data_IF_634258932233
#
_entry.id   IF_634258932233
#
_cell.length_a   1.000
_cell.length_b   1.000
_cell.length_c   1.000
_cell.angle_alpha   90.00
_cell.angle_beta   90.00
_cell.angle_gamma   90.00
#
_symmetry.space_group_name_H-M   'P 1'
#
loop_
_entity.id
_entity.type
_entity.pdbx_description
1 polymer ?
#
# COMPACT_ATOMS: atom_id res chain seq x y z
N UNK A 1 -19.21 -8.02 1.86
CA UNK A 1 -17.88 -7.44 2.48
C UNK A 1 -18.26 -6.14 1.23
N UNK A 2 -17.75 -4.73 1.70
CA UNK A 2 -17.57 -3.86 1.74
C UNK A 2 -16.14 -3.03 1.42
N UNK A 3 -15.62 -2.07 0.41
CA UNK A 3 -14.88 -1.28 0.86
C UNK A 3 -15.02 0.19 0.68
N UNK A 4 -14.55 0.89 1.20
CA UNK A 4 -14.30 2.30 1.23
C UNK A 4 -13.14 2.82 0.93
N UNK A 5 -13.03 3.94 0.29
CA UNK A 5 -11.89 4.73 0.08
C UNK A 5 -11.85 6.15 0.59
N UNK A 6 -10.71 6.14 1.20
CA UNK A 6 -10.61 7.56 2.14
C UNK A 6 -9.58 8.46 0.81
N UNK A 7 -10.00 9.77 0.82
CA UNK A 7 -8.55 10.55 -0.30
C UNK A 7 -8.29 11.88 0.63
N UNK A 8 -7.56 12.22 0.63
CA UNK A 8 -6.62 13.72 0.74
C UNK A 8 -6.26 14.22 -0.35
N UNK A 9 -6.91 14.80 -0.89
CA UNK A 9 -6.67 15.98 -1.51
C UNK A 9 -5.78 16.91 -1.75
N UNK A 10 -4.85 17.04 -0.62
CA UNK A 10 -3.84 18.32 -0.34
C UNK A 10 -2.88 16.71 -0.27
N UNK A 11 -2.43 15.65 0.19
CA UNK A 11 -1.42 14.98 -0.41
C UNK A 11 -1.57 13.81 -1.33
N UNK A 12 -2.75 14.06 -1.63
CA UNK A 12 -3.05 12.74 -2.46
C UNK A 12 -3.18 11.32 -1.89
N UNK A 13 -2.56 11.24 -0.59
CA UNK A 13 -2.94 9.76 -0.13
C UNK A 13 -4.53 9.14 -0.15
N UNK A 14 -4.22 8.08 -0.24
CA UNK A 14 -5.21 6.47 0.28
C UNK A 14 -5.32 6.23 0.62
N UNK A 15 -6.50 5.69 1.93
CA UNK A 15 -7.11 4.92 3.10
C UNK A 15 -7.81 4.11 2.51
N UNK A 16 -7.84 3.06 3.14
CA UNK A 16 -8.92 1.94 2.52
C UNK A 16 -9.57 1.18 4.33
N UNK A 17 -10.94 1.07 4.03
CA UNK A 17 -11.56 0.45 5.23
C UNK A 17 -12.00 -1.06 4.16
N UNK A 18 -11.71 -1.44 4.78
CA UNK A 18 -12.20 -2.84 4.52
C UNK A 18 -13.15 -3.86 5.51
N UNK A 19 -14.31 -4.21 4.95
CA UNK A 19 -15.09 -4.53 5.66
C UNK A 19 -15.92 -5.85 5.65
N UNK A 20 -15.65 -7.17 6.55
CA UNK A 20 -17.10 -8.19 6.16
C UNK A 20 -18.23 -7.50 7.00
N UNK A 21 -19.03 -7.56 6.75
CA UNK A 21 -20.46 -7.05 7.20
C UNK A 21 -20.97 -7.88 7.61
N UNK A 22 -20.98 -9.20 7.23
CA UNK A 22 -21.71 -10.23 7.99
C UNK A 22 -20.82 -10.67 9.27
N UNK A 23 -19.63 -10.40 9.52
CA UNK A 23 -18.74 -10.81 10.63
C UNK A 23 -18.64 -9.26 11.57
N UNK A 24 -19.06 -8.02 11.15
CA UNK A 24 -18.88 -7.31 12.02
C UNK A 24 -17.56 -6.63 12.05
N UNK A 25 -16.44 -7.16 11.01
CA UNK A 25 -15.47 -7.19 11.11
C UNK A 25 -14.35 -6.02 10.04
N UNK A 26 -13.63 -5.25 10.40
CA UNK A 26 -12.92 -4.64 9.62
C UNK A 26 -11.55 -4.06 9.48
N UNK A 27 -10.82 -4.03 8.97
CA UNK A 27 -9.33 -3.66 8.85
C UNK A 27 -9.01 -2.14 8.10
N UNK A 28 -8.18 -1.48 8.37
CA UNK A 28 -7.64 -0.30 7.83
C UNK A 28 -6.84 -0.41 7.12
N UNK A 29 -6.48 0.01 5.52
CA UNK A 29 -4.96 0.39 5.12
C UNK A 29 -4.60 1.70 5.18
N UNK A 30 -3.52 1.55 5.63
CA UNK A 30 -3.05 2.41 5.40
C UNK A 30 -3.79 4.25 5.75
N UNK A 31 -4.23 4.02 7.01
CA UNK A 31 -4.82 5.43 7.39
C UNK A 31 -4.27 5.94 8.02
N UNK A 32 -4.84 7.10 7.82
CA UNK A 32 -4.14 8.73 8.52
C UNK A 32 -4.92 9.02 9.78
N UNK A 33 -3.67 9.02 10.93
CA UNK A 33 -4.14 9.78 12.16
C UNK A 33 -5.21 10.64 11.90
N UNK A 34 -5.47 12.03 10.71
CA UNK A 34 -6.33 12.78 10.84
C UNK A 34 -7.56 12.51 10.44
N UNK A 35 -7.54 11.17 10.17
CA UNK A 35 -8.85 10.72 9.60
C UNK A 35 -9.81 9.81 10.58
N UNK A 36 -9.15 10.04 11.51
CA UNK A 36 -9.74 9.15 12.83
C UNK A 36 -11.25 9.26 13.11
N UNK A 37 -11.85 10.94 13.23
CA UNK A 37 -12.76 10.89 13.49
C UNK A 37 -13.78 10.60 12.68
N UNK A 38 -13.42 10.57 11.28
CA UNK A 38 -14.24 9.84 10.12
C UNK A 38 -14.35 8.46 10.39
N UNK A 39 -13.21 7.79 10.35
CA UNK A 39 -13.00 6.25 10.62
C UNK A 39 -13.79 5.30 11.59
N UNK A 40 -13.46 6.11 12.91
CA UNK A 40 -14.05 5.98 14.04
C UNK A 40 -16.25 5.85 13.52
N UNK A 41 -16.25 6.92 12.95
CA UNK A 41 -18.00 6.96 12.98
C UNK A 41 -18.11 5.68 11.74
N UNK A 42 -17.40 6.04 10.71
CA UNK A 42 -17.93 4.90 9.76
C UNK A 42 -17.74 3.35 10.40
N UNK A 43 -17.21 2.92 11.18
CA UNK A 43 -16.68 1.87 12.00
C UNK A 43 -18.22 1.45 13.14
N UNK A 44 -18.79 2.62 13.94
CA UNK A 44 -19.44 2.91 15.00
C UNK A 44 -21.16 2.76 13.94
N UNK A 45 -21.22 3.59 12.82
CA UNK A 45 -22.37 3.46 11.98
C UNK A 45 -22.41 2.01 11.48
N UNK A 46 -21.59 1.55 11.35
CA UNK A 46 -21.81 0.26 10.74
C UNK A 46 -21.33 -1.01 11.69
N UNK A 47 -21.68 -0.54 12.70
CA UNK A 47 -21.06 -2.26 14.20
C UNK A 47 -19.94 -2.56 13.69
N UNK A 48 -19.29 -1.99 13.00
CA UNK A 48 -18.23 -2.79 12.67
C UNK A 48 -17.08 -2.68 13.77
N UNK A 49 -15.88 -4.03 14.11
CA UNK A 49 -14.99 -4.43 15.02
C UNK A 49 -13.78 -4.19 14.49
N UNK A 50 -12.99 -3.47 14.30
CA UNK A 50 -11.75 -2.90 13.63
C UNK A 50 -10.85 -3.92 14.58
N UNK A 51 -10.24 -4.94 13.36
CA UNK A 51 -9.46 -6.20 13.56
C UNK A 51 -7.61 -6.10 12.97
N UNK A 52 -7.65 -5.03 12.30
CA UNK A 52 -6.10 -4.54 12.06
C UNK A 52 -6.40 -2.95 11.36
N UNK A 53 -4.93 -2.98 11.85
CA UNK A 53 -4.67 -0.87 10.69
C UNK A 53 -3.43 -2.08 10.01
N UNK A 54 -3.16 -2.02 8.57
CA UNK A 54 -2.55 -2.52 7.96
C UNK A 54 -1.43 -1.04 7.52
N UNK A 55 -0.27 -1.26 7.35
CA UNK A 55 0.87 -0.02 6.79
C UNK A 55 1.83 -1.35 5.37
N UNK A 56 1.07 -0.35 4.43
CA UNK A 56 2.17 -0.80 3.33
C UNK A 56 3.41 -0.57 3.36
N UNK A 57 3.88 0.80 4.01
CA UNK A 57 4.69 1.25 4.55
C UNK A 57 5.37 1.96 5.43
N UNK A 58 6.56 3.03 6.27
CA UNK A 58 6.33 3.51 7.23
C UNK A 58 6.41 5.09 6.45
N UNK A 59 5.38 5.94 7.47
CA UNK A 59 4.82 6.89 6.60
C UNK A 59 5.79 8.37 7.54
N UNK A 60 6.24 7.65 8.41
CA UNK A 60 6.60 8.44 9.43
C UNK A 60 7.92 9.20 8.78
N UNK A 61 7.79 10.50 8.50
CA UNK A 61 8.73 11.64 7.92
C UNK A 61 8.82 11.89 6.19
N UNK A 62 7.62 10.81 5.80
CA UNK A 62 7.45 10.68 4.20
C UNK A 62 6.05 11.37 4.22
N UNK A 63 6.12 11.97 3.26
CA UNK A 63 4.40 12.04 2.58
C UNK A 63 3.34 13.20 3.43
N UNK A 64 4.11 14.24 3.62
CA UNK A 64 2.96 15.28 4.74
C UNK A 64 2.35 14.74 5.98
N UNK A 65 2.86 13.13 6.40
CA UNK A 65 2.65 12.46 7.69
C UNK A 65 3.51 13.33 8.59
N UNK A 66 2.49 13.52 9.89
CA UNK A 66 3.03 14.58 10.98
C UNK A 66 4.45 13.54 11.64
N UNK A 67 5.12 13.98 12.88
CA UNK A 67 6.00 13.06 13.58
C UNK A 67 5.02 12.19 14.19
N UNK A 68 5.33 11.27 14.95
CA UNK A 68 4.47 10.49 15.88
C UNK A 68 3.02 9.77 15.64
N UNK A 69 2.69 9.85 13.89
CA UNK A 69 1.69 8.58 13.29
C UNK A 69 1.61 7.74 13.77
N UNK A 70 2.84 6.73 14.00
CA UNK A 70 2.41 5.03 14.32
C UNK A 70 1.98 5.30 15.68
N UNK A 71 2.54 6.26 16.25
CA UNK A 71 1.81 6.13 18.03
C UNK A 71 0.22 6.88 18.16
N UNK A 72 -0.43 7.41 17.18
CA UNK A 72 -1.55 7.74 17.00
C UNK A 72 -2.20 6.71 16.72
N UNK A 73 -1.78 5.80 15.60
CA UNK A 73 -2.32 4.56 15.09
C UNK A 73 -2.76 3.73 15.92
N UNK A 74 -1.56 3.36 17.03
CA UNK A 74 -1.89 2.86 17.99
C UNK A 74 -2.43 2.80 19.00
N UNK A 75 -3.36 4.23 18.95
CA UNK A 75 -4.58 4.58 19.51
C UNK A 75 -6.05 4.12 19.10
N UNK A 76 -5.74 3.49 18.01
CA UNK A 76 -7.27 2.90 17.24
C UNK A 76 -7.62 1.58 18.04
N UNK A 77 -6.73 0.72 18.77
CA UNK A 77 -7.23 -0.06 19.56
C UNK A 77 -7.30 -1.37 18.69
N UNK A 78 -6.76 -1.50 17.86
CA UNK A 78 -6.20 -2.56 17.02
C UNK A 78 -4.66 -3.03 16.77
N UNK A 79 -4.12 -4.45 16.60
CA UNK A 79 -3.00 -4.25 16.04
C UNK A 79 -2.29 -3.57 14.46
N UNK A 80 -1.52 -3.37 15.08
CA UNK A 80 -0.92 -2.21 14.00
C UNK A 80 0.65 -2.96 13.27
N UNK A 81 0.18 -3.68 11.53
CA UNK A 81 1.34 -4.63 10.92
C UNK A 81 1.68 -4.04 10.02
N UNK A 82 3.09 -3.67 10.11
CA UNK A 82 4.16 -2.94 8.93
C UNK A 82 5.12 -3.74 9.10
N UNK A 83 5.95 -3.71 8.15
CA UNK A 83 7.12 -4.39 7.42
C UNK A 83 8.34 -3.75 8.08
N UNK A 84 8.68 -2.32 8.48
CA UNK A 84 9.64 -2.31 9.56
C UNK A 84 9.59 -2.53 10.58
N UNK A 85 10.20 -2.85 11.35
CA UNK A 85 9.97 -2.85 12.95
C UNK A 85 10.28 -1.64 13.50
N UNK A 86 9.21 -1.42 14.66
CA UNK A 86 8.97 -0.83 15.32
C UNK A 86 8.05 -1.26 17.00
N UNK A 87 8.35 -0.78 18.01
CA UNK A 87 8.05 -1.32 19.19
C UNK A 87 6.52 -0.50 18.97
N UNK A 88 5.62 -1.98 19.31
CA UNK A 88 4.32 -1.95 19.19
C UNK A 88 3.42 -1.90 18.12
N UNK A 89 4.46 -2.53 16.87
CA UNK A 89 3.87 -3.01 15.65
C UNK A 89 4.01 -5.01 16.06
N UNK A 90 2.60 -5.05 15.13
CA UNK A 90 2.74 -6.75 14.91
C UNK A 90 3.53 -7.15 13.83
N UNK A 91 4.57 -7.62 14.05
CA UNK A 91 5.11 -8.57 13.17
C UNK A 91 4.59 -10.20 12.31
N UNK A 92 4.66 -9.71 11.11
CA UNK A 92 3.93 -11.03 10.37
C UNK A 92 5.42 -11.81 9.40
N UNK A 93 4.70 -12.79 8.88
CA UNK A 93 5.58 -13.60 8.06
C UNK A 93 5.17 -12.99 6.47
N UNK A 94 6.38 -13.05 5.31
CA UNK A 94 5.77 -13.31 4.38
C UNK A 94 4.49 -14.51 3.81
N UNK A 95 3.41 -13.87 3.62
CA UNK A 95 2.73 -15.04 2.57
C UNK A 95 1.81 -14.97 4.18
N UNK A 96 1.95 -14.49 4.83
CA UNK A 96 1.15 -14.89 6.62
C UNK A 96 -0.37 -14.37 6.00
N UNK A 97 -1.61 -15.23 6.71
CA UNK A 97 -2.84 -15.08 6.52
C UNK A 97 -3.53 -14.28 7.61
N UNK A 98 -4.03 -12.94 8.17
CA UNK A 98 -4.91 -12.41 8.96
C UNK A 98 -6.11 -12.18 8.89
N UNK A 99 -7.15 -13.12 10.03
CA UNK A 99 -8.23 -13.68 9.62
C UNK A 99 -8.76 -12.34 9.71
N UNK A 100 -9.89 -12.03 8.76
CA UNK A 100 -10.74 -10.67 8.41
C UNK A 100 -12.14 -11.82 8.16
N UNK A 101 -13.60 -11.38 9.37
CA UNK A 101 -14.31 -11.96 9.00
C UNK A 101 -14.24 -13.39 8.46
N UNK A 102 -14.78 -14.05 7.48
CA UNK A 102 -14.84 -15.53 7.23
C UNK A 102 -14.30 -15.76 6.20
N UNK A 103 -12.79 -14.43 6.08
CA UNK A 103 -12.02 -14.40 5.21
C UNK A 103 -10.45 -14.36 5.64
N UNK A 104 -9.63 -14.00 4.92
CA UNK A 104 -8.39 -13.25 5.40
C UNK A 104 -7.98 -12.44 4.44
N UNK A 105 -7.03 -11.46 5.11
CA UNK A 105 -5.60 -10.65 4.53
C UNK A 105 -4.37 -11.35 4.53
N UNK A 106 -3.86 -11.37 3.30
CA UNK A 106 -2.46 -12.04 2.93
C UNK A 106 -1.66 -10.85 2.44
N UNK A 107 -0.79 -11.28 3.54
CA UNK A 107 0.57 -10.10 3.53
C UNK A 107 1.65 -10.84 2.79
N UNK A 108 2.01 -9.63 1.58
CA UNK A 108 3.00 -10.05 0.63
C UNK A 108 4.19 -9.33 0.92
N UNK A 109 5.58 -9.50 1.39
CA UNK A 109 6.61 -8.51 1.45
C UNK A 109 6.95 -8.30 0.22
N UNK A 110 7.22 -6.72 -0.65
CA UNK A 110 7.00 -6.35 -1.49
C UNK A 110 7.97 -5.15 -1.60
N UNK A 111 9.29 -5.21 -1.05
CA UNK A 111 10.35 -3.86 -1.19
C UNK A 111 10.75 -3.49 -2.47
N UNK A 112 10.81 -2.23 -2.31
CA UNK A 112 11.26 -1.37 -3.71
C UNK A 112 11.34 -0.01 -3.67
N UNK A 113 9.67 0.01 -2.84
CA UNK A 113 9.91 2.24 -2.47
C UNK A 113 10.42 2.22 -1.30
N UNK A 114 10.13 1.10 -0.22
CA UNK A 114 10.99 1.27 0.96
C UNK A 114 11.72 -0.19 1.49
N UNK A 115 12.56 -0.48 1.71
CA UNK A 115 13.16 -1.72 1.94
C UNK A 115 12.19 -2.57 3.07
N UNK A 116 11.21 -2.44 3.70
CA UNK A 116 10.38 -3.11 4.25
C UNK A 116 8.78 -3.01 3.81
N UNK A 117 8.61 -2.14 2.64
CA UNK A 117 7.25 -2.50 1.81
C UNK A 117 6.15 -3.42 1.95
N UNK A 118 5.02 -3.75 2.24
CA UNK A 118 3.87 -4.94 2.10
C UNK A 118 3.06 -4.40 1.64
N UNK A 119 2.64 -5.39 1.02
CA UNK A 119 0.95 -5.29 0.26
C UNK A 119 -0.21 -5.99 0.99
N UNK A 120 -1.06 -5.86 0.42
CA UNK A 120 -2.36 -6.89 0.82
C UNK A 120 -3.26 -7.33 0.38
N UNK A 121 -3.00 -8.68 0.53
CA UNK A 121 -4.21 -9.10 -0.92
C UNK A 121 -5.36 -9.49 -0.21
N UNK A 122 -6.55 -8.87 -0.51
CA UNK A 122 -7.73 -8.91 0.25
C UNK A 122 -8.66 -9.93 -0.86
N UNK A 123 -9.02 -10.95 -1.04
CA UNK A 123 -9.95 -11.70 -2.30
C UNK A 123 -9.08 -11.28 -3.60
N UNK A 124 -9.74 -10.48 -4.34
CA UNK A 124 -9.40 -9.84 -5.77
C UNK A 124 -8.91 -8.61 -5.61
N UNK A 125 -8.41 -7.81 -4.54
CA UNK A 125 -7.95 -6.43 -4.19
C UNK A 125 -6.49 -6.58 -3.84
N UNK A 126 -5.00 -5.80 -3.97
CA UNK A 126 -4.00 -5.98 -3.62
C UNK A 126 -3.94 -4.53 -3.87
N UNK A 127 -3.69 -3.77 -2.24
CA UNK A 127 -3.16 -2.90 -1.57
C UNK A 127 -1.97 -3.09 -1.65
N UNK A 128 -1.26 -2.16 -2.61
CA UNK A 128 0.31 -2.19 -3.04
C UNK A 128 1.17 -0.74 -2.33
N UNK A 129 0.15 0.09 -2.15
CA UNK A 129 1.02 1.68 -1.23
C UNK A 129 1.60 2.08 -2.85
N UNK A 130 2.82 2.30 -1.89
CA UNK A 130 3.30 3.67 -2.92
C UNK A 130 4.40 2.15 -3.94
N UNK A 131 4.20 1.09 -3.51
CA UNK A 131 4.92 0.07 -5.07
C UNK A 131 4.55 0.21 -6.51
N UNK A 132 3.61 0.29 -6.61
CA UNK A 132 2.93 0.44 -8.07
C UNK A 132 1.99 1.25 -7.54
N UNK A 133 1.51 2.49 -8.72
CA UNK A 133 0.26 3.67 -8.70
C UNK A 133 -0.13 3.05 -10.30
N UNK A 134 -1.23 3.86 -10.74
CA UNK A 134 -1.83 3.79 -11.88
C UNK A 134 -1.31 4.53 -12.83
N UNK A 135 -0.63 5.53 -13.03
CA UNK A 135 -0.47 7.05 -13.86
C UNK A 135 0.88 7.13 -13.46
N UNK A 136 1.27 7.24 -12.13
CA UNK A 136 2.80 7.55 -11.77
C UNK A 136 3.81 7.34 -11.36
N UNK A 137 4.96 7.38 -11.60
CA UNK A 137 6.17 6.74 -11.67
C UNK A 137 6.23 5.89 -9.65
N UNK A 138 6.02 4.83 -9.46
CA UNK A 138 5.87 4.12 -8.38
C UNK A 138 7.76 4.59 -7.69
N UNK A 139 8.32 4.75 -8.46
CA UNK A 139 9.64 4.97 -7.94
C UNK A 139 10.16 6.32 -7.09
N UNK A 140 10.49 5.96 -5.51
CA UNK A 140 10.64 7.44 -5.13
C UNK A 140 12.12 7.33 -4.74
N UNK A 141 12.85 8.83 -4.95
CA UNK A 141 13.95 8.99 -4.52
C UNK A 141 14.82 8.71 -3.82
N UNK A 142 13.72 8.21 -2.21
CA UNK A 142 14.54 8.35 -1.00
C UNK A 142 13.62 7.03 -0.28
N UNK A 143 13.63 6.23 -0.01
CA UNK A 143 15.48 5.29 -0.37
C UNK A 143 14.32 4.26 -1.09
N UNK A 144 14.37 4.50 -2.89
CA UNK A 144 14.33 3.72 -3.78
C UNK A 144 15.26 2.56 -3.77
N UNK A 145 14.79 1.42 -4.13
CA UNK A 145 15.49 0.02 -3.94
C UNK A 145 14.80 -0.63 -5.81
N UNK A 146 15.17 -0.22 -7.29
CA UNK A 146 14.88 0.02 -7.75
C UNK A 146 14.62 -2.22 -8.43
N UNK A 147 16.12 -2.43 -7.51
CA UNK A 147 15.96 -4.14 -8.46
C UNK A 147 15.41 -4.81 -7.50
N UNK A 148 14.79 -4.26 -6.25
CA UNK A 148 13.94 -5.02 -5.58
C UNK A 148 12.45 -4.52 -5.78
N UNK A 149 12.13 -3.18 -6.04
CA UNK A 149 10.70 -3.08 -6.76
C UNK A 149 10.41 -3.87 -8.14
N UNK A 150 11.61 -3.97 -8.96
CA UNK A 150 11.46 -4.71 -10.35
C UNK A 150 11.09 -6.17 -10.14
N UNK A 151 12.28 -6.92 -8.99
CA UNK A 151 11.53 -7.70 -9.08
C UNK A 151 10.02 -8.16 -7.67
N UNK A 152 9.85 -7.55 -6.50
CA UNK A 152 8.55 -7.25 -5.92
C UNK A 152 7.10 -7.60 -7.17
N UNK A 153 7.06 -6.08 -8.25
CA UNK A 153 6.14 -6.01 -9.25
C UNK A 153 6.11 -6.80 -10.45
N UNK A 154 7.21 -7.64 -11.02
CA UNK A 154 7.12 -8.69 -11.74
C UNK A 154 6.92 -9.93 -11.07
N UNK A 155 7.57 -10.70 -9.86
CA UNK A 155 7.29 -11.86 -9.29
C UNK A 155 6.18 -11.77 -7.99
N UNK A 156 5.76 -11.00 -7.96
CA UNK A 156 4.81 -10.95 -6.50
C UNK A 156 2.60 -10.31 -6.70
N UNK A 157 3.38 -9.21 -8.09
CA UNK A 157 1.91 -8.35 -8.02
C UNK A 157 2.00 -9.13 -9.68
N UNK A 158 2.75 -9.25 -10.67
CA UNK A 158 2.35 -9.35 -12.46
C UNK A 158 2.12 -11.08 -12.31
N UNK A 159 2.10 -11.36 -11.34
CA UNK A 159 2.24 -13.44 -11.42
C UNK A 159 0.35 -13.62 -10.90
N UNK A 160 -0.01 -12.52 -10.37
CA UNK A 160 -1.89 -12.45 -9.96
C UNK A 160 -2.78 -12.54 -10.86
N UNK A 161 -3.39 -12.97 -10.93
CA UNK A 161 -4.46 -12.77 -11.87
C UNK A 161 -4.74 -11.82 -12.54
N UNK A 162 -5.09 -11.41 -14.02
CA UNK A 162 -5.75 -10.28 -15.08
C UNK A 162 -6.66 -9.68 -14.61
N UNK A 163 -7.08 -9.67 -13.33
CA UNK A 163 -8.89 -9.13 -13.22
C UNK A 163 -8.61 -8.32 -12.20
N UNK A 164 -7.33 -8.95 -11.28
CA UNK A 164 -7.16 -8.51 -9.27
C UNK A 164 -6.76 -7.10 -9.92
N UNK A 165 -7.79 -6.41 -8.97
CA UNK A 165 -7.88 -5.03 -8.83
C UNK A 165 -6.71 -4.61 -8.00
N UNK A 166 -6.03 -3.46 -8.20
CA UNK A 166 -4.63 -3.16 -7.61
C UNK A 166 -5.01 -1.29 -7.12
N UNK A 167 -5.04 -1.53 -6.03
CA UNK A 167 -5.35 0.04 -4.96
C UNK A 167 -4.13 0.63 -4.83
N UNK A 168 -3.48 1.56 -4.81
CA UNK A 168 -2.31 2.80 -4.72
C UNK A 168 -2.10 3.26 -3.07
N UNK A 169 -1.28 4.08 -2.47
CA UNK A 169 -0.76 4.78 -1.58
C UNK A 169 -1.48 6.06 -1.69
N UNK A 170 -0.98 6.38 -2.85
CA UNK A 170 -1.23 8.06 -3.10
C UNK A 170 -1.55 7.90 -4.80
N UNK A 171 -2.59 9.27 -5.04
CA UNK A 171 -3.04 9.46 -6.54
C UNK A 171 -3.52 10.79 -6.05
N UNK A 172 -3.12 11.36 -7.58
CA UNK A 172 -3.07 12.87 -8.16
C UNK A 172 -3.88 13.26 -9.14
N UNK A 173 -4.49 12.32 -9.87
CA UNK A 173 -5.41 11.97 -11.20
C UNK A 173 -6.75 11.43 -10.78
N UNK A 174 -7.20 11.33 -9.35
CA UNK A 174 -8.20 10.92 -8.92
C UNK A 174 -8.41 9.02 -9.56
N UNK A 175 -7.53 8.41 -10.22
CA UNK A 175 -7.42 7.07 -10.54
C UNK A 175 -6.63 6.26 -9.21
N UNK A 176 -7.33 6.14 -8.15
CA UNK A 176 -7.14 5.14 -7.40
C UNK A 176 -6.99 3.84 -7.37
N UNK A 177 -7.43 3.09 -8.51
CA UNK A 177 -7.46 1.78 -8.84
C UNK A 177 -7.09 1.34 -10.20
N UNK A 178 -6.58 -0.19 -10.57
CA UNK A 178 -6.03 -0.23 -11.92
C UNK A 178 -6.30 -1.97 -11.84
N UNK A 179 -5.82 -2.80 -12.84
CA UNK A 179 -5.69 -4.09 -12.55
C UNK A 179 -4.15 -4.39 -13.07
N UNK A 180 -3.88 -5.57 -12.61
CA UNK A 180 -2.73 -6.71 -13.10
C UNK A 180 -2.28 -6.20 -14.66
N UNK A 181 -3.72 -6.52 -15.44
CA UNK A 181 -3.73 -6.72 -17.02
C UNK A 181 -3.02 -5.31 -17.59
N UNK A 182 -3.97 -4.45 -17.08
CA UNK A 182 -3.74 -3.02 -17.01
C UNK A 182 -2.10 -2.71 -17.11
N UNK A 183 -1.40 -2.70 -16.02
CA UNK A 183 -0.36 -2.29 -15.56
C UNK A 183 0.73 -3.49 -16.22
N UNK A 184 0.78 -4.74 -16.42
CA UNK A 184 1.61 -5.28 -17.31
C UNK A 184 1.44 -4.94 -18.74
N UNK A 185 0.36 -4.49 -19.05
CA UNK A 185 0.56 -3.95 -20.82
C UNK A 185 0.81 -2.96 -21.06
N UNK A 186 0.54 -1.25 -20.34
CA UNK A 186 0.46 -0.48 -20.24
C UNK A 186 1.15 0.52 -19.40
N UNK A 187 1.55 -0.03 -18.12
CA UNK A 187 2.53 0.78 -17.49
C UNK A 187 3.62 1.61 -18.03
N UNK A 188 3.32 2.87 -17.97
CA UNK A 188 4.92 3.55 -18.69
C UNK A 188 6.29 2.89 -18.01
N UNK A 189 6.30 2.15 -16.83
CA UNK A 189 7.39 2.19 -15.96
C UNK A 189 7.85 0.81 -16.08
N UNK A 190 6.85 -0.31 -16.54
CA UNK A 190 7.31 -1.70 -16.10
C UNK A 190 6.55 -2.99 -17.83
N UNK A 191 5.91 -1.53 -18.52
CA UNK A 191 5.20 -2.70 -19.92
C UNK A 191 6.42 -2.44 -21.18
N UNK A 192 6.71 -4.02 -21.37
CA UNK A 192 7.61 -3.91 -22.15
C UNK A 192 9.26 -4.01 -21.84
N UNK A 193 9.17 -3.47 -20.85
CA UNK A 193 10.70 -3.42 -20.46
C UNK A 193 11.27 -4.77 -20.21
N UNK A 194 12.83 -4.57 -20.26
CA UNK A 194 13.51 -5.30 -20.02
C UNK A 194 13.85 -5.16 -18.42
N UNK A 195 14.65 -5.85 -17.33
CA UNK A 195 14.95 -5.29 -15.70
C UNK A 195 16.09 -4.54 -16.10
N UNK A 196 17.27 -4.62 -17.27
CA UNK A 196 18.52 -3.11 -17.88
C UNK A 196 17.47 -2.09 -18.05
N UNK A 197 16.33 -2.01 -19.22
CA UNK A 197 15.99 -1.18 -19.37
C UNK A 197 14.73 -0.08 -18.31
N UNK A 198 14.20 -0.87 -17.60
CA UNK A 198 13.74 -0.21 -16.26
C UNK A 198 14.75 0.54 -14.86
N UNK A 199 16.14 -0.11 -15.12
CA UNK A 199 17.17 0.36 -14.32
C UNK A 199 17.62 1.93 -15.27
N UNK A 200 17.76 1.98 -16.26
CA UNK A 200 17.84 2.93 -17.16
C UNK A 200 17.09 3.99 -17.22
N UNK A 201 15.68 4.04 -16.79
CA UNK A 201 14.82 4.75 -16.43
C UNK A 201 14.72 5.26 -15.03
N UNK A 202 14.72 4.24 -14.08
CA UNK A 202 14.53 4.96 -12.88
C UNK A 202 16.25 4.79 -12.17
N UNK A 203 17.27 4.38 -12.70
CA UNK A 203 18.41 4.49 -12.02
C UNK A 203 18.89 6.16 -11.78
N UNK A 204 20.02 6.06 -10.97
CA UNK A 204 20.23 7.32 -10.55
C UNK A 204 20.96 7.95 -12.15
N UNK A 205 20.67 9.19 -12.50
CA UNK A 205 20.86 9.74 -13.99
C UNK A 205 22.61 10.08 -13.31
N UNK A 206 23.39 10.16 -14.24
CA UNK A 206 25.11 10.09 -13.78
C UNK A 206 24.92 11.72 -13.81
N UNK A 207 25.61 12.15 -12.78
CA UNK A 207 25.86 13.45 -12.65
C UNK A 207 26.49 14.28 -13.70
N UNK A 208 25.72 14.90 -14.75
CA UNK A 208 26.38 15.74 -15.64
C UNK A 208 27.40 16.35 -14.83
N UNK A 209 28.77 15.83 -14.98
CA UNK A 209 30.06 17.02 -14.69
C UNK A 209 29.76 17.96 -16.02
N UNK A 210 29.62 19.06 -14.71
CA UNK A 210 29.12 20.68 -15.41
C UNK A 210 31.12 21.05 -16.00
N UNK A 211 31.34 20.67 -17.02
CA UNK A 211 32.63 21.05 -17.78
C UNK A 211 32.66 22.86 -17.45
#
# INVERSE_FOLDING_TARGET
MSLRILYDEHSGALSYLLADEAAREAALVDPRSSDRPVLMALLDEAGLRLRWVLRTHDHDGHDDQPPGEFERLLRLGAPVVQGAWREGARRVADGERLPLGAGFVQVLRTPGHTAHCQSYLWQDRMFCGDLLTADTCPWQPRPALPAALWDSVQQRIFTLPDETLLYAGHERRARAVTTVLEQRRWSPHFAGLTRDGFFARVGPKPLHRRT
#
